data_IF_419478213357
#
_entry.id   IF_419478213357
#
_cell.length_a   1.000
_cell.length_b   1.000
_cell.length_c   1.000
_cell.angle_alpha   90.00
_cell.angle_beta   90.00
_cell.angle_gamma   90.00
#
_symmetry.space_group_name_H-M   'P 1'
#
loop_
_entity.id
_entity.type
_entity.pdbx_description
1 polymer ?
#
# COMPACT_ATOMS: atom_id res chain seq x y z
N UNK A 1 -11.12 13.05 13.35
CA UNK A 1 -10.08 11.97 13.72
C UNK A 1 -9.98 10.82 12.54
N UNK A 2 -8.84 11.45 12.19
CA UNK A 2 -8.61 9.64 11.16
C UNK A 2 -8.27 8.52 12.05
N UNK A 3 -8.76 7.98 11.79
CA UNK A 3 -9.19 5.91 12.41
C UNK A 3 -8.53 5.41 11.93
N UNK A 4 -7.21 4.91 12.18
CA UNK A 4 -6.41 4.03 11.21
C UNK A 4 -7.16 2.71 11.55
N UNK A 5 -7.39 1.97 10.88
CA UNK A 5 -7.99 0.65 10.38
C UNK A 5 -7.31 -0.84 11.52
N UNK A 6 -5.91 -0.45 10.76
CA UNK A 6 -4.88 -1.39 10.66
C UNK A 6 -3.77 -1.39 11.41
N UNK A 7 -2.93 -2.04 11.94
CA UNK A 7 -1.61 -1.77 13.23
C UNK A 7 -0.95 -3.19 12.65
N UNK A 8 0.45 -2.98 11.97
CA UNK A 8 1.04 -4.16 12.02
C UNK A 8 2.04 -4.72 13.47
N UNK A 9 1.75 -5.90 13.78
CA UNK A 9 2.39 -6.49 14.89
C UNK A 9 3.84 -6.97 14.96
N UNK A 10 3.95 -7.27 14.07
CA UNK A 10 5.48 -7.43 13.74
C UNK A 10 6.34 -6.44 12.52
N UNK A 11 7.66 -6.34 11.96
CA UNK A 11 7.68 -5.60 10.93
C UNK A 11 7.77 -6.30 9.69
N UNK A 12 7.09 -6.09 8.96
CA UNK A 12 6.66 -6.52 7.57
C UNK A 12 7.73 -6.28 6.50
N UNK A 13 8.52 -7.03 5.21
CA UNK A 13 9.25 -6.65 4.63
C UNK A 13 8.83 -7.25 3.36
N UNK A 14 8.93 -6.45 2.60
CA UNK A 14 8.69 -6.62 0.98
C UNK A 14 9.88 -5.96 -0.03
N UNK A 15 9.63 -6.64 -1.62
CA UNK A 15 10.53 -7.17 -1.86
C UNK A 15 10.07 -6.48 -3.20
N UNK A 16 10.79 -5.94 -3.99
CA UNK A 16 10.57 -5.41 -5.50
C UNK A 16 11.74 -4.88 -6.42
N UNK A 17 11.87 -5.24 -8.03
CA UNK A 17 12.99 -4.80 -8.65
C UNK A 17 13.16 -3.33 -8.39
N UNK A 18 12.43 -1.83 -8.22
CA UNK A 18 12.41 -0.46 -7.95
C UNK A 18 13.21 -0.81 -6.72
N UNK A 19 13.34 -1.34 -5.70
CA UNK A 19 14.05 -0.95 -4.60
C UNK A 19 15.43 -1.06 -4.28
N UNK A 20 15.80 -2.06 -5.78
CA UNK A 20 17.54 -2.63 -6.02
C UNK A 20 18.35 -1.16 -5.94
N UNK A 21 17.87 -0.37 -6.34
CA UNK A 21 19.07 0.44 -6.31
C UNK A 21 18.38 2.05 -5.66
N UNK A 22 17.83 1.63 -4.12
CA UNK A 22 17.26 2.70 -3.46
C UNK A 22 17.77 2.48 -2.15
N UNK A 23 18.73 3.40 -1.58
CA UNK A 23 18.94 3.26 -0.29
C UNK A 23 18.44 4.24 0.64
N UNK A 24 17.15 4.27 1.25
CA UNK A 24 16.62 5.21 2.44
C UNK A 24 16.59 4.77 3.24
N UNK A 25 17.58 5.27 4.41
CA UNK A 25 17.31 4.90 5.87
C UNK A 25 17.11 6.50 6.42
N UNK A 26 16.48 6.90 7.10
CA UNK A 26 16.36 8.58 7.88
C UNK A 26 15.79 8.20 9.35
N UNK A 27 16.88 9.30 9.84
CA UNK A 27 16.27 9.53 11.48
C UNK A 27 15.14 9.58 12.10
N UNK A 28 14.07 10.73 11.26
CA UNK A 28 13.32 11.12 11.39
C UNK A 28 12.01 10.33 10.96
N UNK A 29 12.56 9.36 10.14
CA UNK A 29 10.98 8.12 9.19
C UNK A 29 11.67 6.71 10.40
N UNK A 30 11.93 6.45 10.75
CA UNK A 30 12.37 5.70 11.54
C UNK A 30 10.89 3.93 11.35
N UNK A 31 10.16 4.44 11.00
CA UNK A 31 8.78 3.64 10.60
C UNK A 31 9.23 2.41 9.20
N UNK A 32 10.01 3.05 8.08
CA UNK A 32 10.45 2.95 6.93
C UNK A 32 11.94 2.69 6.40
N UNK A 33 12.52 1.96 6.02
CA UNK A 33 13.60 1.57 5.75
C UNK A 33 13.83 0.89 4.03
N UNK A 34 14.20 1.17 3.26
CA UNK A 34 14.94 0.53 1.89
C UNK A 34 16.21 0.53 1.57
N UNK A 35 16.27 -0.67 2.09
CA UNK A 35 18.17 -1.62 1.82
C UNK A 35 18.30 -2.73 0.55
N UNK A 36 19.03 -2.90 -0.36
CA UNK A 36 19.45 -3.96 -0.79
C UNK A 36 18.46 -4.54 -1.75
N UNK A 37 17.27 -3.81 -2.23
CA UNK A 37 16.25 -4.36 -2.81
C UNK A 37 15.22 -4.81 -2.13
N UNK A 38 15.08 -4.06 -0.53
CA UNK A 38 14.09 -4.73 0.35
C UNK A 38 13.00 -3.52 0.93
N UNK A 39 12.03 -3.03 0.94
CA UNK A 39 11.42 -2.03 2.05
C UNK A 39 11.30 -3.07 3.18
N UNK A 40 11.32 -2.30 4.15
CA UNK A 40 11.45 -2.89 5.55
C UNK A 40 10.39 -1.61 6.33
N UNK A 41 9.02 -2.25 7.11
CA UNK A 41 8.29 -1.46 7.95
C UNK A 41 8.09 -1.97 8.90
N UNK A 42 8.23 -1.00 10.22
CA UNK A 42 8.58 -1.23 11.24
C UNK A 42 6.95 -1.78 11.89
N UNK A 43 7.02 -2.52 12.69
CA UNK A 43 6.03 -2.99 13.45
C UNK A 43 5.59 -1.65 14.24
N UNK A 44 3.79 -1.80 14.67
CA UNK A 44 2.82 -0.18 15.60
C UNK A 44 2.80 0.78 14.24
N UNK A 45 3.57 0.29 12.94
CA UNK A 45 3.19 1.21 11.82
C UNK A 45 1.63 1.24 11.34
N UNK A 46 0.30 1.96 11.60
CA UNK A 46 -0.64 2.17 11.37
C UNK A 46 -1.27 2.72 10.24
N UNK A 47 -2.27 2.35 9.72
CA UNK A 47 -2.74 2.70 8.02
C UNK A 47 -4.24 2.64 7.89
N UNK A 48 -4.48 3.42 7.29
CA UNK A 48 -6.24 3.39 7.11
C UNK A 48 -6.77 2.08 6.44
N UNK A 49 -5.99 1.81 5.82
CA UNK A 49 -6.20 0.18 4.07
C UNK A 49 -6.28 0.96 2.67
N UNK A 50 -7.05 0.72 1.86
CA UNK A 50 -7.24 1.48 1.05
C UNK A 50 -8.16 2.02 0.81
N UNK A 51 -8.65 3.33 1.05
CA UNK A 51 -9.81 4.23 0.30
C UNK A 51 -9.78 4.77 -0.87
N UNK A 52 -10.70 4.03 -1.47
CA UNK A 52 -12.22 5.26 -0.90
C UNK A 52 -13.17 4.43 -0.67
N UNK A 53 -13.75 4.53 0.65
CA UNK A 53 -15.23 3.71 0.50
C UNK A 53 -16.66 4.83 0.14
N UNK A 54 -17.04 4.20 -1.12
CA UNK A 54 -17.91 4.82 -1.70
C UNK A 54 -18.89 4.03 -1.87
N UNK A 55 -20.17 4.02 -0.70
CA UNK A 55 -21.57 3.11 -0.80
C UNK A 55 -22.49 4.22 -1.38
N UNK A 56 -23.00 4.04 -2.14
CA UNK A 56 -24.11 4.33 -2.87
C UNK A 56 -25.16 4.04 -2.27
N UNK A 57 -25.79 4.32 -1.61
CA UNK A 57 -27.37 3.33 -1.52
C UNK A 57 -26.78 2.64 -0.10
N UNK A 58 -25.79 2.28 0.86
CA UNK A 58 -25.71 1.17 1.35
C UNK A 58 -26.22 -0.13 0.71
N UNK A 59 -26.14 -0.52 0.01
CA UNK A 59 -26.70 -1.45 -0.92
C UNK A 59 -25.21 -2.40 -1.88
N UNK A 60 -24.13 -1.42 -2.41
CA UNK A 60 -23.21 -1.98 -2.62
C UNK A 60 -21.96 -1.25 -2.40
N UNK A 61 -20.92 -1.87 -2.27
CA UNK A 61 -19.64 -1.61 -1.73
C UNK A 61 -18.66 -1.45 -2.74
N UNK A 62 -18.45 -0.10 -3.54
CA UNK A 62 -17.94 0.09 -4.54
C UNK A 62 -16.42 0.46 -3.88
N UNK A 63 -15.59 -0.16 -4.08
CA UNK A 63 -14.15 0.21 -2.92
C UNK A 63 -13.65 -1.20 -2.82
N UNK A 64 -12.46 -0.89 -2.34
CA UNK A 64 -12.01 -2.17 -1.67
C UNK A 64 -12.27 -3.33 -0.80
N UNK A 65 -12.33 -4.67 -0.94
CA UNK A 65 -12.98 -5.77 -0.84
C UNK A 65 -12.13 -6.03 0.91
N UNK A 66 -12.57 -4.81 1.71
CA UNK A 66 -11.72 -4.99 3.38
C UNK A 66 -12.59 -6.27 3.78
N UNK A 67 -13.53 -6.23 3.42
CA UNK A 67 -14.48 -7.62 3.62
C UNK A 67 -14.18 -8.70 3.22
N UNK A 68 -13.66 -9.04 2.03
CA UNK A 68 -13.03 -10.48 1.78
C UNK A 68 -11.61 -10.53 2.65
N UNK A 69 -12.22 -11.34 3.64
CA UNK A 69 -10.74 -11.96 4.24
C UNK A 69 -10.08 -13.12 3.78
N UNK A 70 -8.80 -12.93 3.60
CA UNK A 70 -7.73 -14.02 3.27
C UNK A 70 -6.62 -14.71 4.58
N UNK A 71 -6.80 -15.66 5.02
CA UNK A 71 -6.50 -15.92 6.42
C UNK A 71 -6.52 -15.58 7.81
N UNK A 72 -7.65 -15.04 7.72
CA UNK A 72 -8.11 -13.94 8.67
C UNK A 72 -7.84 -12.42 8.78
N UNK A 73 -7.37 -11.97 7.42
CA UNK A 73 -6.66 -10.53 7.35
C UNK A 73 -7.47 -10.52 6.03
N UNK A 74 -8.09 -9.01 5.78
CA UNK A 74 -8.05 -8.19 4.33
C UNK A 74 -7.32 -9.06 3.42
N UNK A 75 -8.19 -9.43 1.75
CA UNK A 75 -7.38 -10.13 1.22
C UNK A 75 -5.84 -8.94 0.62
N UNK A 76 -5.98 -8.00 0.70
CA UNK A 76 -5.16 -7.15 0.17
C UNK A 76 -4.38 -6.53 0.80
N UNK A 77 -4.82 -6.90 2.46
CA UNK A 77 -4.03 -5.96 3.67
C UNK A 77 -2.81 -5.73 3.85
N UNK A 78 -1.55 -6.56 3.17
CA UNK A 78 0.03 -6.10 2.43
C UNK A 78 0.23 -5.46 1.50
N UNK A 79 -0.69 -5.53 0.32
CA UNK A 79 -0.30 -4.39 -0.75
C UNK A 79 -1.35 -3.33 -0.15
N UNK A 80 -2.21 -2.79 0.76
CA UNK A 80 -2.81 -1.63 1.27
C UNK A 80 -1.42 -1.05 2.31
N UNK A 81 -1.09 -2.04 2.97
CA UNK A 81 0.17 -1.55 3.80
C UNK A 81 1.04 -0.64 2.96
N UNK A 82 1.92 -1.42 1.75
CA UNK A 82 2.92 -0.90 0.87
C UNK A 82 2.64 0.23 0.40
N UNK A 83 1.24 0.29 -0.51
CA UNK A 83 0.91 1.24 -1.01
C UNK A 83 0.91 2.59 -0.02
N UNK A 84 0.11 2.48 1.28
CA UNK A 84 0.14 3.46 2.03
C UNK A 84 1.45 4.17 2.42
N UNK A 85 2.39 3.51 2.80
CA UNK A 85 3.95 3.74 2.47
C UNK A 85 4.46 4.46 1.96
N UNK A 86 4.32 3.78 0.70
CA UNK A 86 5.01 4.64 -0.77
C UNK A 86 4.39 5.89 -1.11
N UNK A 87 2.86 6.25 -0.59
CA UNK A 87 1.94 7.44 -0.59
C UNK A 87 2.34 8.20 0.34
N UNK A 88 2.53 7.79 1.69
CA UNK A 88 2.63 8.75 2.79
C UNK A 88 4.00 9.41 2.32
N UNK A 89 4.81 8.72 2.37
CA UNK A 89 6.23 9.22 2.06
C UNK A 89 6.76 9.22 0.73
N UNK A 90 5.66 9.71 0.12
CA UNK A 90 6.11 10.21 -1.86
C UNK A 90 7.12 11.18 -1.92
N UNK A 91 7.01 12.35 -1.05
CA UNK A 91 7.77 13.51 -1.34
C UNK A 91 9.24 13.14 -0.79
N UNK A 92 9.92 12.22 0.03
CA UNK A 92 11.03 11.87 0.57
C UNK A 92 11.34 10.99 -0.51
N UNK A 93 10.89 9.70 -1.28
CA UNK A 93 11.01 8.32 -1.37
C UNK A 93 11.21 9.08 -3.02
N UNK A 94 12.47 8.34 -3.50
CA UNK A 94 12.82 8.49 -4.83
C UNK A 94 11.89 7.93 -6.11
N UNK A 95 10.62 7.48 -5.72
CA UNK A 95 9.55 6.81 -7.02
C UNK A 95 8.49 7.41 -6.92
N UNK A 96 8.62 7.48 -8.69
CA UNK A 96 7.46 8.22 -9.50
C UNK A 96 5.78 7.60 -9.14
N UNK A 97 5.15 7.98 -9.75
CA UNK A 97 3.64 7.86 -8.98
C UNK A 97 3.71 6.48 -10.22
N UNK A 98 4.28 6.16 -11.40
CA UNK A 98 3.69 4.97 -12.40
C UNK A 98 4.73 3.62 -11.41
N UNK A 99 6.10 4.09 -10.67
CA UNK A 99 6.74 3.12 -10.34
C UNK A 99 6.16 2.45 -8.99
N UNK A 100 4.95 3.71 -7.97
CA UNK A 100 4.31 3.18 -7.62
C UNK A 100 2.95 2.28 -7.60
N UNK A 101 2.54 3.05 -8.79
CA UNK A 101 1.02 2.01 -8.97
C UNK A 101 1.81 0.42 -9.93
N UNK A 102 2.83 0.58 -10.22
CA UNK A 102 3.42 -0.59 -10.74
C UNK A 102 3.59 -1.60 -9.73
N UNK A 103 4.63 -1.51 -8.41
CA UNK A 103 4.40 -2.17 -7.17
C UNK A 103 3.50 -2.35 -6.99
N UNK A 104 2.02 -1.58 -7.01
CA UNK A 104 0.65 -2.15 -6.11
C UNK A 104 0.26 -3.57 -7.21
N UNK A 105 0.75 -2.50 -8.47
CA UNK A 105 -0.06 -4.16 -9.59
C UNK A 105 0.12 -5.03 -9.23
N UNK A 106 1.45 -5.30 -9.18
CA UNK A 106 2.60 -6.63 -9.21
C UNK A 106 2.09 -7.16 -7.88
N UNK A 107 2.31 -6.33 -6.94
CA UNK A 107 1.84 -6.84 -5.30
C UNK A 107 0.18 -7.66 -5.44
N UNK A 108 -0.90 -6.88 -6.69
CA UNK A 108 -2.22 -7.43 -6.12
C UNK A 108 -2.26 -8.64 -7.10
N UNK A 109 -1.03 -8.94 -7.78
CA UNK A 109 -1.61 -10.14 -9.22
C UNK A 109 -0.89 -10.84 -8.28
N UNK A 110 0.51 -10.89 -7.67
CA UNK A 110 0.92 -11.98 -6.08
C UNK A 110 0.14 -12.90 -5.66
N UNK A 111 -0.80 -11.82 -4.61
CA UNK A 111 -1.84 -12.39 -3.94
C UNK A 111 -2.81 -12.77 -4.87
N UNK A 112 -3.16 -12.92 -5.98
CA UNK A 112 -3.99 -13.09 -7.08
C UNK A 112 -5.69 -12.44 -6.84
N UNK A 113 -5.55 -11.24 -6.85
CA UNK A 113 -6.78 -10.34 -6.20
C UNK A 113 -7.78 -10.39 -7.59
N UNK A 114 -8.25 -10.57 -8.04
CA UNK A 114 -9.58 -10.89 -9.32
C UNK A 114 -9.51 -9.70 -9.88
N UNK A 115 -9.96 -8.80 -9.58
CA UNK A 115 -10.14 -6.98 -9.59
C UNK A 115 -8.76 -6.18 -9.89
N UNK A 116 -7.37 -7.04 -10.13
CA UNK A 116 -6.42 -6.28 -9.92
C UNK A 116 -6.43 -5.05 -10.59
N UNK A 117 -6.55 -5.28 -12.18
CA UNK A 117 -6.46 -4.38 -13.15
C UNK A 117 -7.27 -3.50 -13.14
N UNK A 118 -8.78 -3.30 -12.67
CA UNK A 118 -9.55 -2.53 -12.15
C UNK A 118 -9.34 -1.58 -11.15
N UNK A 119 -8.11 -2.29 -10.62
CA UNK A 119 -8.47 -1.51 -8.84
C UNK A 119 -6.66 -0.94 -9.39
N UNK A 120 -5.78 -1.29 -9.88
CA UNK A 120 -4.53 -0.54 -10.07
C UNK A 120 -5.04 0.72 -11.50
N UNK A 121 -6.44 0.46 -11.82
CA UNK A 121 -6.37 1.92 -13.01
C UNK A 121 -7.12 2.94 -11.45
N UNK A 122 -7.99 2.42 -10.78
CA UNK A 122 -8.47 3.66 -10.24
C UNK A 122 -7.43 4.16 -9.01
N UNK A 123 -6.40 3.57 -8.93
CA UNK A 123 -5.11 4.05 -8.05
C UNK A 123 -4.29 4.85 -8.76
N UNK A 124 -4.38 4.72 -9.91
CA UNK A 124 -3.72 5.42 -10.99
C UNK A 124 -4.17 6.85 -11.28
N UNK A 125 -5.47 6.56 -11.34
CA UNK A 125 -6.05 8.28 -11.55
C UNK A 125 -6.72 8.82 -10.34
N UNK A 126 -7.08 8.57 -9.28
CA UNK A 126 -7.97 8.47 -8.43
C UNK A 126 -6.59 8.66 -7.15
N UNK A 127 -6.16 8.23 -7.02
CA UNK A 127 -4.81 8.40 -5.64
C UNK A 127 -4.20 9.92 -5.74
N UNK A 128 -2.90 9.66 -4.98
CA UNK A 128 -2.05 11.18 -5.58
C UNK A 128 -1.36 11.49 -6.29
N UNK A 129 -1.95 12.09 -6.65
CA UNK A 129 -1.13 12.92 -8.50
C UNK A 129 0.28 13.81 -7.89
N UNK A 130 0.67 14.37 -6.56
CA UNK A 130 1.70 15.12 -6.04
C UNK A 130 2.88 14.31 -6.13
N UNK A 131 3.09 13.32 -7.04
CA UNK A 131 4.66 12.88 -7.12
C UNK A 131 5.79 13.83 -7.25
#
# INVERSE_FOLDING_TARGET
>A
MNTYLYTLKKPFEFRHRHFNNVDFEREDVKWLIIKGGKLTISAEYSWDGCTPKWQPFGLFTIGTPDGALRHGVPWIYHPSLVHDVLCQFRKILPFTQEQVTEIWSEHLQEVKWPLHAVYTYAVDKFGPQDF
#
